data_IF_359965403512
#
_entry.id   IF_359965403512
#
_cell.length_a   1.000
_cell.length_b   1.000
_cell.length_c   1.000
_cell.angle_alpha   90.00
_cell.angle_beta   90.00
_cell.angle_gamma   90.00
#
_symmetry.space_group_name_H-M   'P 1'
#
loop_
_entity.id
_entity.type
_entity.pdbx_description
1 polymer ?
#
# COMPACT_ATOMS: atom_id res chain seq x y z
N UNK A 1 26.33 -5.71 -17.32
CA UNK A 1 25.35 -5.41 -16.08
C UNK A 1 24.84 -7.03 -16.05
N UNK A 2 24.73 -7.20 -14.16
CA UNK A 2 24.20 -8.60 -14.06
C UNK A 2 23.01 -8.58 -14.26
N UNK A 3 21.69 -8.74 -15.00
CA UNK A 3 20.44 -9.12 -14.78
C UNK A 3 19.91 -8.98 -13.71
N UNK A 4 18.77 -8.44 -13.28
CA UNK A 4 18.57 -8.25 -12.06
C UNK A 4 17.22 -9.46 -11.71
N UNK A 5 16.78 -9.85 -12.59
CA UNK A 5 15.95 -10.90 -12.62
C UNK A 5 15.21 -10.74 -14.14
N UNK A 6 14.90 -11.89 -14.29
CA UNK A 6 13.67 -12.64 -15.30
C UNK A 6 12.96 -11.76 -15.31
N UNK A 7 12.05 -11.06 -16.16
CA UNK A 7 10.48 -10.30 -15.95
C UNK A 7 10.00 -10.79 -16.95
N UNK A 8 8.14 -10.73 -16.67
CA UNK A 8 7.06 -11.21 -17.45
C UNK A 8 6.46 -10.76 -17.25
N UNK A 9 5.97 -9.23 -18.15
CA UNK A 9 5.07 -8.24 -17.98
C UNK A 9 3.60 -8.28 -18.57
N UNK A 10 2.48 -8.13 -17.61
CA UNK A 10 1.30 -8.88 -17.59
C UNK A 10 0.29 -7.42 -17.42
N UNK A 11 -0.20 -7.05 -18.62
CA UNK A 11 -1.27 -5.79 -18.66
C UNK A 11 -2.72 -6.11 -18.12
N UNK A 12 -3.03 -5.78 -16.76
CA UNK A 12 -4.11 -6.03 -15.99
C UNK A 12 -5.04 -4.64 -16.35
N UNK A 13 -4.86 -3.42 -16.61
CA UNK A 13 -5.34 -2.05 -17.43
C UNK A 13 -4.90 -0.75 -17.34
N UNK A 14 -5.35 -0.14 -17.48
CA UNK A 14 -4.97 1.38 -18.45
C UNK A 14 -5.92 2.48 -17.57
N UNK A 15 -5.84 2.35 -16.36
CA UNK A 15 -6.72 3.55 -15.74
C UNK A 15 -5.89 4.70 -14.69
N UNK A 16 -6.63 5.56 -14.48
CA UNK A 16 -5.97 6.57 -13.32
C UNK A 16 -6.89 5.94 -11.91
N UNK A 17 -5.34 6.01 -10.83
CA UNK A 17 -5.45 5.06 -9.52
C UNK A 17 -6.69 5.59 -9.01
N UNK A 18 -7.41 6.77 -9.20
CA UNK A 18 -8.39 7.32 -8.55
C UNK A 18 -9.70 6.34 -8.77
N UNK A 19 -9.74 5.77 -10.08
CA UNK A 19 -10.96 4.87 -10.74
C UNK A 19 -11.03 3.31 -10.13
N UNK A 20 -9.69 3.19 -9.46
CA UNK A 20 -9.64 1.61 -8.63
C UNK A 20 -10.64 1.67 -7.66
N UNK A 21 -11.71 0.59 -8.03
CA UNK A 21 -12.70 0.22 -7.12
C UNK A 21 -12.09 -0.85 -6.61
N UNK A 22 -13.12 -2.22 -5.22
CA UNK A 22 -13.06 -3.25 -4.61
C UNK A 22 -12.91 -4.23 -5.61
N UNK A 23 -13.39 -4.51 -6.69
CA UNK A 23 -13.40 -5.55 -8.11
C UNK A 23 -11.61 -5.60 -8.55
N UNK A 24 -11.20 -4.26 -8.00
CA UNK A 24 -9.52 -4.27 -9.30
C UNK A 24 -8.81 -4.71 -7.97
N UNK A 25 -9.13 -4.70 -6.73
CA UNK A 25 -8.18 -5.20 -5.87
C UNK A 25 -8.27 -6.96 -6.00
N UNK A 26 -9.50 -7.75 -6.54
CA UNK A 26 -9.52 -9.19 -6.33
C UNK A 26 -9.19 -9.25 -7.74
N UNK A 27 -9.35 -8.50 -9.07
CA UNK A 27 -8.49 -8.67 -9.78
C UNK A 27 -6.98 -8.95 -10.31
N UNK A 28 -6.23 -7.49 -9.04
CA UNK A 28 -4.75 -7.95 -9.09
C UNK A 28 -4.50 -8.88 -8.16
N UNK A 29 -5.19 -9.48 -7.31
CA UNK A 29 -4.98 -10.46 -6.20
C UNK A 29 -5.06 -11.92 -7.36
N UNK A 30 -6.08 -12.07 -8.17
CA UNK A 30 -6.18 -13.19 -9.46
C UNK A 30 -5.05 -13.42 -9.77
N UNK A 31 -4.48 -12.27 -10.73
CA UNK A 31 -3.62 -11.93 -11.03
C UNK A 31 -1.80 -12.45 -10.81
N UNK A 32 -1.95 -12.21 -9.22
CA UNK A 32 -0.63 -12.66 -7.95
C UNK A 32 -0.91 -14.17 -8.05
N UNK A 33 -1.92 -14.17 -7.97
CA UNK A 33 -2.36 -16.10 -7.73
C UNK A 33 -1.49 -16.79 -8.48
N UNK A 34 -2.24 -16.17 -10.08
CA UNK A 34 -1.99 -16.85 -11.75
C UNK A 34 -0.23 -16.98 -11.36
N UNK A 35 0.57 -15.83 -11.29
CA UNK A 35 1.93 -15.68 -11.16
C UNK A 35 2.70 -16.72 -10.30
N UNK A 36 2.08 -16.60 -8.80
CA UNK A 36 2.77 -17.66 -8.47
C UNK A 36 2.43 -19.12 -8.68
N UNK A 37 1.27 -19.56 -9.12
CA UNK A 37 1.35 -20.46 -9.46
C UNK A 37 2.05 -20.93 -11.09
N UNK A 38 2.30 -20.38 -11.29
CA UNK A 38 3.44 -20.25 -12.63
C UNK A 38 4.69 -19.85 -12.07
N UNK A 39 5.14 -20.36 -10.88
CA UNK A 39 6.64 -20.47 -10.77
C UNK A 39 7.23 -19.01 -10.24
N UNK A 40 6.46 -17.87 -10.23
CA UNK A 40 7.27 -16.32 -10.28
C UNK A 40 7.33 -16.67 -8.66
N UNK A 41 8.86 -15.76 -8.58
CA UNK A 41 8.97 -15.61 -6.56
C UNK A 41 9.13 -14.52 -6.18
N UNK A 42 8.50 -13.64 -7.24
CA UNK A 42 7.92 -11.81 -6.75
C UNK A 42 7.14 -11.78 -7.59
N UNK A 43 6.27 -10.69 -7.40
CA UNK A 43 4.91 -10.02 -8.49
C UNK A 43 5.54 -8.31 -7.88
N UNK A 44 5.93 -7.34 -8.78
CA UNK A 44 5.73 -6.00 -8.93
C UNK A 44 4.42 -5.61 -9.61
N UNK A 45 3.65 -4.85 -8.86
CA UNK A 45 2.44 -4.21 -9.33
C UNK A 45 2.87 -2.69 -9.51
N UNK A 46 2.94 -2.33 -10.74
CA UNK A 46 2.63 -0.57 -11.26
C UNK A 46 1.73 0.12 -11.64
N UNK A 47 1.43 0.94 -11.02
CA UNK A 47 0.23 1.43 -10.78
C UNK A 47 0.36 3.33 -10.36
N UNK A 48 -0.66 4.02 -10.56
CA UNK A 48 -0.94 5.52 -10.32
C UNK A 48 -0.89 5.52 -8.56
N UNK A 49 -0.37 6.58 -8.19
CA UNK A 49 0.62 6.87 -6.96
C UNK A 49 -0.88 7.54 -5.89
N UNK A 50 -1.97 7.81 -6.07
CA UNK A 50 -2.65 8.74 -5.37
C UNK A 50 -3.48 7.80 -4.47
N UNK A 51 -4.04 6.63 -5.33
CA UNK A 51 -4.19 4.85 -4.44
C UNK A 51 -3.30 3.93 -3.91
N UNK A 52 -2.26 4.03 -4.19
CA UNK A 52 -1.33 3.02 -4.25
C UNK A 52 -1.30 2.38 -2.49
N UNK A 53 -1.60 3.02 -1.63
CA UNK A 53 -1.03 2.93 -0.46
C UNK A 53 -2.82 2.20 -0.13
N UNK A 54 -3.82 2.48 -0.76
CA UNK A 54 -5.04 1.68 -0.22
C UNK A 54 -4.69 -0.30 -0.65
N UNK A 55 -4.22 0.05 -2.15
CA UNK A 55 -4.28 -0.75 -2.89
C UNK A 55 -2.77 -1.98 -2.16
N UNK A 56 -1.96 -1.69 -1.61
CA UNK A 56 -1.26 -2.89 -0.94
C UNK A 56 -1.87 -2.73 0.68
N UNK A 57 -2.76 -1.84 1.27
CA UNK A 57 -2.91 -2.32 2.63
C UNK A 57 -4.26 -3.68 2.14
N UNK A 58 -4.80 -3.07 1.03
CA UNK A 58 -5.84 -4.35 0.64
C UNK A 58 -5.41 -5.52 0.50
N UNK A 59 -4.77 -5.67 -0.34
CA UNK A 59 -3.52 -6.60 -0.55
C UNK A 59 -3.05 -6.95 0.66
N UNK A 60 -2.71 -6.55 1.56
CA UNK A 60 -1.87 -7.23 2.74
C UNK A 60 -3.04 -7.79 3.67
N UNK A 61 -4.48 -7.24 3.79
CA UNK A 61 -5.17 -7.79 4.83
C UNK A 61 -5.68 -9.21 3.77
N UNK A 62 -5.87 -9.06 2.45
CA UNK A 62 -6.48 -9.95 1.38
C UNK A 62 -5.73 -11.36 1.78
N UNK A 63 -3.93 -10.95 2.19
CA UNK A 63 -3.10 -12.27 1.96
C UNK A 63 -2.71 -12.70 3.86
N UNK A 64 -2.07 -11.41 3.99
CA UNK A 64 -2.54 -11.74 5.72
C UNK A 64 -4.05 -12.10 6.67
N UNK A 65 -4.37 -11.88 5.99
CA UNK A 65 -5.87 -12.18 6.58
C UNK A 65 -6.32 -13.61 7.01
N UNK A 66 -5.57 -14.56 6.03
CA UNK A 66 -5.37 -16.40 6.42
C UNK A 66 -4.97 -16.78 7.44
N UNK A 67 -3.95 -15.67 8.06
CA UNK A 67 -2.90 -16.19 9.25
C UNK A 67 -1.74 -17.48 8.52
N UNK A 68 -1.64 -16.80 7.01
CA UNK A 68 -0.56 -17.29 6.11
C UNK A 68 0.52 -16.67 5.27
N UNK A 69 1.08 -16.83 4.71
CA UNK A 69 2.00 -16.17 4.10
C UNK A 69 2.08 -16.13 2.59
N UNK A 70 1.99 -15.21 1.74
CA UNK A 70 2.03 -15.92 0.06
C UNK A 70 3.45 -16.54 0.23
N UNK A 71 3.59 -16.77 -1.46
CA UNK A 71 4.93 -17.70 -2.13
C UNK A 71 5.86 -17.11 -2.13
N UNK A 72 5.16 -16.11 -2.59
CA UNK A 72 6.49 -14.56 -2.64
C UNK A 72 6.46 -13.57 -2.37
N UNK A 73 7.11 -12.21 -3.33
CA UNK A 73 7.20 -10.97 -2.32
C UNK A 73 6.06 -10.39 -3.47
N UNK A 74 5.10 -9.52 -2.91
CA UNK A 74 4.33 -8.54 -3.24
C UNK A 74 4.80 -7.64 -3.22
N UNK A 75 4.87 -6.42 -4.06
CA UNK A 75 5.55 -5.29 -4.12
C UNK A 75 4.56 -4.28 -5.07
N UNK A 76 4.60 -2.87 -4.32
CA UNK A 76 3.32 -2.21 -5.23
C UNK A 76 5.02 -0.75 -5.49
N UNK A 77 4.68 -0.23 -6.61
CA UNK A 77 5.71 0.68 -6.43
C UNK A 77 4.30 1.90 -7.89
N UNK A 78 5.24 3.04 -8.45
CA UNK A 78 4.86 4.09 -9.72
C UNK A 78 5.75 5.14 -9.65
N UNK A 79 5.34 6.27 -10.01
CA UNK A 79 6.22 7.05 -10.57
C UNK A 79 5.01 8.44 -9.66
N UNK A 80 5.71 9.09 -9.26
CA UNK A 80 5.60 10.76 -8.79
C UNK A 80 5.61 11.42 -9.82
N UNK A 81 6.69 11.38 -10.71
CA UNK A 81 6.47 12.31 -11.79
C UNK A 81 6.52 11.37 -13.32
N UNK A 82 6.12 12.03 -14.22
CA UNK A 82 5.53 11.57 -15.43
C UNK A 82 7.12 11.02 -16.17
N UNK A 83 7.07 9.65 -16.36
CA UNK A 83 8.84 8.92 -17.59
C UNK A 83 8.75 9.77 -18.37
N UNK A 84 8.37 10.97 -18.99
CA UNK A 84 9.15 11.91 -19.91
C UNK A 84 9.80 12.91 -19.34
N UNK A 85 9.82 13.03 -18.46
CA UNK A 85 10.47 14.06 -17.50
C UNK A 85 11.77 13.99 -16.88
N UNK A 86 13.14 14.39 -17.42
CA UNK A 86 14.34 14.34 -16.79
C UNK A 86 14.32 14.49 -14.99
N UNK A 87 13.53 14.58 -14.41
CA UNK A 87 12.97 14.42 -12.88
C UNK A 87 12.60 13.43 -12.88
N UNK A 88 12.43 12.32 -13.62
CA UNK A 88 11.33 11.06 -13.48
C UNK A 88 12.12 10.30 -12.12
N UNK A 89 11.09 9.85 -11.53
CA UNK A 89 11.65 8.73 -10.43
C UNK A 89 11.52 7.33 -10.88
N UNK A 90 10.90 7.21 -12.08
CA UNK A 90 10.02 5.75 -12.60
C UNK A 90 10.89 4.45 -13.00
N UNK A 91 12.35 5.01 -13.29
CA UNK A 91 13.52 4.07 -13.75
C UNK A 91 14.16 3.18 -12.43
N UNK A 92 14.25 4.67 -11.29
CA UNK A 92 14.56 3.79 -10.11
C UNK A 92 13.91 2.62 -8.80
N UNK A 93 12.78 3.46 -9.16
CA UNK A 93 11.51 2.40 -8.32
C UNK A 93 11.50 1.52 -9.17
N UNK A 94 11.25 1.30 -10.13
CA UNK A 94 10.75 0.33 -10.51
C UNK A 94 12.38 -0.95 -10.64
N UNK A 95 13.08 -0.59 -11.01
CA UNK A 95 14.05 -1.22 -10.47
C UNK A 95 14.79 -1.85 -9.25
N UNK A 96 14.25 -0.57 -8.45
CA UNK A 96 14.19 -0.91 -7.02
C UNK A 96 13.12 -2.14 -6.57
N UNK A 97 12.01 -1.70 -6.77
CA UNK A 97 10.98 -2.83 -6.43
C UNK A 97 11.33 -3.82 -7.10
N UNK A 98 11.64 -4.37 -8.29
CA UNK A 98 12.25 -5.78 -8.97
C UNK A 98 13.15 -6.33 -8.22
N UNK A 99 13.97 -5.41 -8.14
CA UNK A 99 15.39 -5.88 -7.37
C UNK A 99 14.41 -6.15 -5.70
N UNK A 100 13.96 -6.00 -4.97
CA UNK A 100 13.27 -6.46 -3.97
C UNK A 100 12.84 -7.44 -3.65
N UNK A 101 11.75 -7.40 -4.73
CA UNK A 101 10.93 -8.76 -5.70
C UNK A 101 12.04 -10.03 -5.60
N UNK A 102 13.00 -9.85 -6.36
CA UNK A 102 13.66 -10.79 -6.73
C UNK A 102 14.72 -11.36 -5.14
N UNK A 103 15.29 -10.36 -4.65
CA UNK A 103 16.38 -10.53 -3.63
C UNK A 103 15.91 -10.22 -2.58
N UNK A 104 14.66 -9.80 -1.67
CA UNK A 104 14.58 -9.28 -0.35
C UNK A 104 14.12 -10.29 -0.02
N UNK A 105 14.09 -10.24 1.40
CA UNK A 105 13.41 -11.20 2.54
C UNK A 105 12.23 -11.93 1.67
N UNK A 106 11.47 -12.89 2.03
CA UNK A 106 10.33 -13.53 1.99
C UNK A 106 9.41 -12.95 3.24
N UNK A 107 8.16 -12.57 2.51
CA UNK A 107 7.35 -12.23 3.59
C UNK A 107 7.14 -13.10 4.56
N UNK A 108 6.57 -12.77 5.98
CA UNK A 108 6.26 -13.35 7.30
C UNK A 108 5.08 -14.00 7.18
N UNK A 109 3.84 -12.88 6.29
CA UNK A 109 2.64 -13.08 6.13
C UNK A 109 2.34 -12.09 7.22
N UNK A 110 2.43 -11.28 8.12
CA UNK A 110 2.03 -10.19 8.57
C UNK A 110 1.53 -8.70 8.40
N UNK A 111 0.61 -8.31 8.94
CA UNK A 111 0.46 -6.86 7.25
C UNK A 111 1.44 -6.04 7.57
N UNK A 112 2.10 -5.97 8.18
CA UNK A 112 3.83 -5.55 7.93
C UNK A 112 4.54 -5.80 6.63
N UNK A 113 4.77 -6.98 6.17
CA UNK A 113 5.37 -7.32 5.14
C UNK A 113 4.75 -8.23 4.01
N UNK A 114 3.61 -8.53 4.27
CA UNK A 114 2.84 -9.71 2.87
C UNK A 114 2.95 -8.48 1.80
N UNK A 115 2.19 -7.55 1.51
CA UNK A 115 2.66 -6.69 0.22
C UNK A 115 3.41 -5.21 1.22
N UNK A 116 4.19 -4.50 0.03
CA UNK A 116 5.27 -3.67 0.15
C UNK A 116 5.13 -2.78 -0.70
N UNK A 117 5.33 -1.09 -0.47
CA UNK A 117 5.64 -0.24 -1.19
C UNK A 117 7.17 0.26 -1.77
N UNK A 118 7.34 0.17 -2.11
CA UNK A 118 9.23 0.18 -2.94
C UNK A 118 8.87 1.71 -3.59
N UNK A 119 9.48 3.22 -3.39
CA UNK A 119 9.59 4.23 -3.41
C UNK A 119 10.44 4.84 -3.40
N UNK A 120 10.88 6.25 -3.84
CA UNK A 120 12.23 7.17 -3.51
C UNK A 120 12.00 7.56 -1.72
N UNK A 121 13.15 6.92 -1.30
CA UNK A 121 13.58 7.69 0.25
C UNK A 121 13.74 8.67 0.51
N UNK A 122 14.46 9.45 -0.66
CA UNK A 122 14.57 11.33 -0.47
C UNK A 122 14.19 11.91 -1.62
N UNK A 123 14.01 12.93 -1.99
CA UNK A 123 14.47 13.75 -3.26
C UNK A 123 15.45 13.85 -4.29
N UNK A 124 16.40 12.72 -3.84
CA UNK A 124 17.75 12.45 -4.28
C UNK A 124 18.01 11.25 -4.97
N UNK A 125 18.64 11.12 -6.15
CA UNK A 125 18.78 9.45 -6.90
C UNK A 125 19.46 8.68 -5.70
N UNK A 126 19.15 7.56 -6.16
CA UNK A 126 20.22 6.49 -6.17
C UNK A 126 19.81 5.67 -4.56
N UNK A 127 18.24 5.92 -4.02
CA UNK A 127 17.87 5.13 -2.98
C UNK A 127 16.47 5.19 -2.61
N UNK A 128 15.87 3.41 -2.62
CA UNK A 128 14.45 3.73 -2.45
C UNK A 128 14.16 2.77 -1.02
N UNK A 129 12.66 3.87 -0.69
CA UNK A 129 12.65 2.91 0.82
C UNK A 129 11.72 1.58 0.59
N UNK A 130 11.25 0.88 1.24
CA UNK A 130 10.68 -0.13 1.33
C UNK A 130 9.97 -0.13 2.69
N UNK A 131 8.12 0.09 2.22
CA UNK A 131 7.30 0.45 3.30
C UNK A 131 6.48 -0.77 3.79
N UNK A 132 5.94 -0.91 4.90
CA UNK A 132 5.06 -1.57 5.04
C UNK A 132 3.52 -1.43 4.67
N UNK A 133 2.64 -2.18 3.65
CA UNK A 133 1.71 -1.77 2.83
C UNK A 133 0.68 -0.87 3.25
N UNK A 134 0.64 -2.03 4.32
CA UNK A 134 -1.13 -1.02 5.53
C UNK A 134 -0.87 -0.02 6.39
N UNK A 135 0.92 0.16 6.14
CA UNK A 135 0.96 1.28 7.34
C UNK A 135 2.04 2.27 6.44
N UNK A 136 1.82 2.64 5.15
CA UNK A 136 2.22 3.56 4.24
C UNK A 136 1.32 4.34 3.84
N UNK A 137 1.44 5.78 3.63
CA UNK A 137 0.45 6.79 3.09
C UNK A 137 1.31 7.35 2.36
N UNK A 138 0.58 8.02 1.15
CA UNK A 138 0.54 8.95 0.42
C UNK A 138 0.74 10.33 1.12
N UNK A 139 2.12 11.37 1.39
CA UNK A 139 1.74 12.73 2.16
C UNK A 139 2.23 13.47 1.11
N UNK A 140 2.60 13.38 0.38
CA UNK A 140 2.73 15.26 -0.84
C UNK A 140 2.03 14.45 -2.47
N UNK A 141 1.66 15.30 -2.85
CA UNK A 141 1.18 15.11 -4.25
C UNK A 141 2.18 15.22 -5.36
N UNK A 142 3.35 15.76 -5.36
CA UNK A 142 4.39 15.11 -6.52
C UNK A 142 6.03 15.42 -6.18
N UNK A 143 5.98 14.71 -4.99
CA UNK A 143 7.64 14.56 -4.31
C UNK A 143 7.92 13.32 -4.52
N UNK A 144 9.14 12.94 -5.34
CA UNK A 144 9.43 11.75 -4.88
C UNK A 144 9.71 10.82 -3.92
N UNK A 145 9.69 11.21 -2.71
CA UNK A 145 9.89 11.01 -1.53
C UNK A 145 8.22 11.13 -0.98
N UNK A 146 7.41 11.18 -1.39
CA UNK A 146 5.81 11.35 -1.28
C UNK A 146 5.13 10.17 0.10
N UNK A 147 5.56 8.74 0.01
CA UNK A 147 5.37 7.77 0.95
C UNK A 147 6.18 7.70 1.63
N UNK A 148 5.70 7.71 3.28
CA UNK A 148 5.69 7.32 4.26
C UNK A 148 4.87 6.57 5.22
N UNK A 149 6.14 5.49 6.26
CA UNK A 149 5.03 5.26 7.06
C UNK A 149 3.91 6.24 8.30
N UNK A 150 2.86 5.54 8.88
CA UNK A 150 2.06 6.30 10.19
C UNK A 150 1.98 5.32 10.71
N UNK A 151 3.00 5.43 12.18
CA UNK A 151 2.49 4.60 13.27
C UNK A 151 3.67 3.72 13.19
N UNK A 152 4.52 3.65 12.28
CA UNK A 152 5.64 2.32 11.66
C UNK A 152 7.05 2.71 10.84
N UNK A 153 7.68 2.21 10.78
CA UNK A 153 8.22 1.63 10.24
C UNK A 153 9.37 1.59 9.17
N UNK A 154 10.03 2.14 8.55
CA UNK A 154 10.53 1.74 7.29
C UNK A 154 10.96 0.12 7.33
N UNK A 155 10.88 -1.05 6.45
CA UNK A 155 11.50 -2.32 6.54
C UNK A 155 13.08 -2.32 6.17
N UNK A 156 13.02 -1.83 5.14
CA UNK A 156 14.76 -1.53 4.70
C UNK A 156 15.10 -0.72 3.27
N UNK A 157 16.22 -0.06 3.38
CA UNK A 157 16.53 0.63 1.86
C UNK A 157 16.84 -0.32 1.20
N UNK A 158 16.57 0.28 -0.17
CA UNK A 158 17.37 -0.19 -1.27
C UNK A 158 17.95 0.85 -2.13
N UNK A 159 19.11 0.35 -2.59
CA UNK A 159 19.96 0.93 -3.03
C UNK A 159 21.07 0.63 -4.15
N UNK A 160 21.00 1.94 -5.50
CA UNK A 160 21.78 1.82 -6.11
C UNK A 160 22.76 2.86 -6.77
N UNK A 161 24.36 1.66 -6.46
CA UNK A 161 25.77 2.35 -6.75
C UNK A 161 26.30 1.71 -7.39
N UNK A 162 26.35 3.30 -8.75
CA UNK A 162 27.29 2.76 -9.77
C UNK A 162 26.50 0.94 -10.90
N UNK A 163 25.42 1.05 -10.58
CA UNK A 163 24.88 0.28 -10.95
C UNK A 163 24.65 -1.49 -10.44
N UNK A 164 25.22 -1.52 -9.40
CA UNK A 164 24.90 -2.53 -8.20
C UNK A 164 24.07 -2.31 -7.38
N UNK A 165 23.09 -3.57 -7.30
CA UNK A 165 21.53 -3.23 -6.65
C UNK A 165 22.11 -3.68 -5.25
N UNK A 166 21.72 -3.02 -3.92
CA UNK A 166 21.91 -3.85 -2.60
C UNK A 166 20.56 -3.16 -2.07
N UNK A 167 20.37 -4.13 -0.63
CA UNK A 167 19.45 -3.63 0.38
C UNK A 167 20.13 -3.74 1.52
N UNK A 168 19.83 -2.59 2.59
CA UNK A 168 20.28 -2.90 4.14
C UNK A 168 18.71 -3.31 4.65
N UNK A 169 18.57 -4.14 5.38
CA UNK A 169 17.11 -4.53 6.00
C UNK A 169 17.55 -3.40 7.51
N UNK A 170 16.17 -3.37 7.70
CA UNK A 170 16.35 -2.54 9.32
C UNK A 170 16.19 -3.18 10.42
N UNK A 171 16.67 -2.44 11.15
CA UNK A 171 17.11 -3.64 12.39
C UNK A 171 16.38 -4.66 13.56
N UNK A 172 14.48 -3.31 13.25
CA UNK A 172 13.47 -4.61 13.80
C UNK A 172 12.86 -4.93 13.13
N UNK A 173 12.78 -5.21 12.05
CA UNK A 173 12.18 -6.10 10.81
C UNK A 173 13.23 -7.49 10.78
N UNK A 174 12.47 -8.40 11.48
CA UNK A 174 13.32 -9.59 11.62
C UNK A 174 11.82 -10.71 11.52
N UNK A 175 11.68 -11.09 9.93
CA UNK A 175 10.72 -12.20 9.31
C UNK A 175 11.04 -13.28 10.29
N UNK A 176 10.46 -13.89 10.82
CA UNK A 176 10.24 -15.61 11.52
C UNK A 176 10.01 -16.73 10.72
N UNK A 177 9.06 -16.97 9.85
CA UNK A 177 9.11 -17.44 8.48
C UNK A 177 8.60 -18.69 9.02
N UNK A 178 7.64 -18.70 10.27
CA UNK A 178 6.72 -19.26 10.88
C UNK A 178 5.49 -19.76 10.36
N UNK A 179 5.09 -19.05 9.51
CA UNK A 179 3.66 -19.50 8.80
C UNK A 179 3.51 -20.23 7.83
N UNK A 180 2.56 -20.88 7.04
CA UNK A 180 2.58 -21.66 6.57
C UNK A 180 2.39 -20.84 4.69
N UNK A 181 2.32 -21.74 3.99
CA UNK A 181 2.14 -21.24 2.75
C UNK A 181 0.88 -20.98 2.47
N UNK A 182 0.31 -19.92 1.41
CA UNK A 182 -0.72 -19.76 0.94
C UNK A 182 -0.86 -19.31 -0.32
N UNK A 183 -1.62 -19.86 -1.36
CA UNK A 183 -1.79 -19.33 -2.74
C UNK A 183 -3.37 -18.91 -2.67
N UNK A 184 -3.44 -18.95 -1.96
CA UNK A 184 -5.07 -18.61 -1.64
C UNK A 184 -5.72 -17.59 -1.06
N UNK A 185 -5.51 -16.23 -1.49
CA UNK A 185 -5.91 -14.99 -0.21
C UNK A 185 -7.35 -14.97 -0.27
N UNK A 186 -7.93 -14.04 0.64
CA UNK A 186 -9.30 -13.72 0.78
C UNK A 186 -9.69 -12.74 -0.22
N UNK A 187 -10.83 -13.07 -0.75
CA UNK A 187 -11.73 -11.86 -1.77
C UNK A 187 -12.19 -10.80 -1.14
N UNK A 188 -12.34 -9.16 -1.50
CA UNK A 188 -12.96 -8.45 -0.99
C UNK A 188 -14.39 -8.72 -1.40
N UNK A 189 -15.66 -8.12 -0.59
CA UNK A 189 -16.53 -8.25 -1.08
C UNK A 189 -17.09 -6.69 -1.88
N UNK A 190 -16.81 -7.35 -3.10
CA UNK A 190 -17.01 -5.78 -4.31
C UNK A 190 -18.59 -4.94 -3.70
N UNK A 191 -19.36 -5.58 -3.38
CA UNK A 191 -20.83 -4.74 -2.72
C UNK A 191 -21.13 -4.12 -1.80
N UNK A 192 -20.10 -4.57 -0.83
CA UNK A 192 -20.28 -3.65 0.35
C UNK A 192 -19.97 -2.27 -0.25
N UNK A 193 -20.74 -1.51 0.86
CA UNK A 193 -20.84 0.38 0.53
C UNK A 193 -20.51 0.90 1.88
N UNK A 194 -19.31 1.11 1.84
CA UNK A 194 -18.67 1.88 3.30
C UNK A 194 -18.66 3.79 2.74
N UNK A 195 -19.39 4.45 3.37
CA UNK A 195 -19.06 5.66 3.76
C UNK A 195 -17.81 6.10 4.59
N UNK A 196 -17.19 7.06 4.40
CA UNK A 196 -15.91 7.47 4.81
C UNK A 196 -16.23 9.11 5.95
N UNK A 197 -16.44 9.25 6.84
CA UNK A 197 -16.33 10.78 6.77
C UNK A 197 -15.32 11.27 7.94
N UNK A 198 -14.56 12.35 8.00
CA UNK A 198 -13.73 13.04 8.63
C UNK A 198 -14.53 13.63 9.52
N UNK A 199 -14.23 13.85 10.82
CA UNK A 199 -14.48 14.21 12.29
C UNK A 199 -13.74 15.77 12.11
N UNK A 200 -14.23 16.77 11.81
CA UNK A 200 -13.81 18.18 12.23
C UNK A 200 -15.07 19.28 12.09
N UNK A 201 -14.63 20.57 12.74
CA UNK A 201 -15.29 21.49 13.16
C UNK A 201 -16.50 21.56 12.18
N UNK A 202 -16.14 21.63 11.28
CA UNK A 202 -17.95 21.85 9.91
C UNK A 202 -18.14 20.18 9.84
N UNK A 203 -17.96 19.33 10.74
CA UNK A 203 -18.94 18.28 10.26
C UNK A 203 -20.16 18.51 11.29
N UNK A 204 -21.32 18.75 10.24
CA UNK A 204 -22.77 18.59 11.66
C UNK A 204 -23.69 17.70 11.62
N UNK A 205 -24.48 17.62 12.92
CA UNK A 205 -25.64 16.43 12.78
C UNK A 205 -26.55 15.90 11.41
N UNK A 206 -27.34 16.91 10.96
CA UNK A 206 -27.56 16.65 9.52
C UNK A 206 -26.93 16.01 8.55
N UNK A 207 -25.89 16.09 8.36
CA UNK A 207 -24.51 15.09 7.50
C UNK A 207 -24.99 14.01 7.98
N UNK A 208 -24.96 13.54 9.11
CA UNK A 208 -24.86 12.48 9.82
C UNK A 208 -26.26 11.68 9.55
N UNK A 209 -27.39 12.81 9.67
CA UNK A 209 -29.03 12.01 9.72
C UNK A 209 -28.92 11.68 8.46
N UNK A 210 -28.77 12.65 7.68
CA UNK A 210 -29.19 12.43 6.20
C UNK A 210 -28.48 11.17 5.50
N UNK A 211 -27.43 10.27 6.17
CA UNK A 211 -26.61 9.22 5.82
C UNK A 211 -27.27 7.91 5.96
N UNK A 212 -28.28 8.23 7.58
CA UNK A 212 -29.15 7.50 7.83
C UNK A 212 -30.06 6.92 6.79
N UNK A 213 -30.35 7.53 6.17
CA UNK A 213 -31.46 7.32 4.68
C UNK A 213 -30.84 6.61 3.53
N UNK A 214 -29.56 6.54 3.29
CA UNK A 214 -28.76 6.18 2.31
C UNK A 214 -28.19 4.63 2.78
N UNK A 215 -28.29 3.86 1.70
CA UNK A 215 -28.07 2.20 1.75
C UNK A 215 -26.52 2.29 1.90
N UNK A 216 -26.21 2.21 3.16
CA UNK A 216 -24.88 2.04 2.80
C UNK A 216 -24.41 1.01 4.54
N UNK A 217 -23.38 -0.43 4.23
CA UNK A 217 -23.18 -1.26 5.13
C UNK A 217 -22.32 -1.25 6.07
N UNK A 218 -21.55 0.42 5.84
CA UNK A 218 -20.54 0.72 6.82
C UNK A 218 -20.23 2.02 7.12
N UNK A 219 -20.79 2.63 8.18
CA UNK A 219 -19.67 3.96 8.38
C UNK A 219 -18.66 4.18 8.93
N UNK A 220 -17.46 4.35 8.22
CA UNK A 220 -16.48 4.49 8.94
C UNK A 220 -15.87 6.41 9.43
N UNK A 221 -15.52 6.42 10.81
CA UNK A 221 -15.69 7.74 11.07
C UNK A 221 -14.10 7.66 11.33
N UNK A 222 -13.33 8.63 10.82
CA UNK A 222 -11.68 9.22 10.96
C UNK A 222 -12.25 10.22 12.10
N UNK A 223 -12.47 10.12 13.39
CA UNK A 223 -12.13 10.88 14.62
C UNK A 223 -10.94 11.79 14.95
N UNK A 224 -11.30 12.58 15.95
CA UNK A 224 -10.18 13.67 16.45
C UNK A 224 -8.93 12.75 17.02
N UNK A 225 -7.85 13.38 18.02
CA UNK A 225 -6.88 12.44 18.25
C UNK A 225 -7.49 11.16 19.54
N UNK A 226 -8.10 11.62 20.08
CA UNK A 226 -8.76 10.58 20.39
C UNK A 226 -9.87 9.67 20.43
N UNK A 227 -10.24 9.90 18.93
CA UNK A 227 -11.25 9.32 18.37
C UNK A 227 -12.95 10.06 18.43
N UNK A 228 -12.84 11.13 18.93
CA UNK A 228 -14.02 11.73 19.31
C UNK A 228 -14.49 12.47 18.17
N UNK A 229 -15.84 12.73 18.03
CA UNK A 229 -17.02 13.53 16.91
C UNK A 229 -17.06 15.03 17.85
N UNK A 230 -17.11 15.96 16.96
CA UNK A 230 -18.21 17.12 17.31
C UNK A 230 -19.16 17.04 18.00
N UNK A 231 -19.67 17.02 19.31
CA UNK A 231 -21.08 16.93 20.43
C UNK A 231 -21.33 18.69 20.06
N UNK A 232 -22.98 18.08 19.36
CA UNK A 232 -23.49 19.71 19.25
C UNK A 232 -23.50 20.33 20.96
N UNK A 233 -22.75 21.34 21.52
CA UNK A 233 -23.48 22.57 22.09
C UNK A 233 -22.71 23.56 21.56
N UNK A 234 -23.07 24.65 20.50
CA UNK A 234 -22.15 25.55 20.23
C UNK A 234 -21.98 26.81 21.61
N UNK A 235 -22.77 26.26 22.27
CA UNK A 235 -23.34 27.89 23.10
C UNK A 235 -22.81 27.20 24.66
N UNK A 236 -22.75 25.23 24.87
CA UNK A 236 -22.99 24.95 25.83
C UNK A 236 -21.22 24.46 26.83
N UNK A 237 -21.92 24.43 28.40
CA UNK A 237 -21.07 23.76 28.83
C UNK A 237 -20.73 22.05 28.14
N UNK A 238 -19.45 22.06 28.16
CA UNK A 238 -19.17 20.77 27.26
C UNK A 238 -19.86 19.81 28.29
N UNK A 239 -20.51 18.65 28.17
CA UNK A 239 -21.02 17.81 29.11
C UNK A 239 -20.07 16.97 29.56
N UNK A 240 -19.91 17.64 31.21
CA UNK A 240 -19.01 16.68 32.24
C UNK A 240 -18.92 14.86 31.79
N UNK A 241 -17.76 14.96 32.08
CA UNK A 241 -17.87 13.29 31.66
C UNK A 241 -18.87 12.00 32.71
#
# INVERSE_FOLDING_TARGET
MASIARIEAVKLGNMWSDDLRPQHWNQISSAIVDAFTDGATGVVITQGTDTMHFTSAALSYMWAGTGQRPPGRIVLTGSQRSSDRGSTDAAENIMAAVYWAAHGPLPDGGLGDTAVIVMHSSSDDGSCVVLPGCAARKSHSSRRDAFRCVNSQALAYVSNSHGEMSHQIMGHYKPSYSRDITNSPASINESLRICQLLAGPHLHADVISALSGLDYDALLIHGTGLGHLPIEDAMGDSPEN
#
